data_IF_895464028386
#
_entry.id   IF_895464028386
#
_cell.length_a   1.000
_cell.length_b   1.000
_cell.length_c   1.000
_cell.angle_alpha   90.00
_cell.angle_beta   90.00
_cell.angle_gamma   90.00
#
_symmetry.space_group_name_H-M   'P 1'
#
loop_
_entity.id
_entity.type
_entity.pdbx_description
1 polymer ?
#
# COMPACT_ATOMS: atom_id res chain seq x y z
N UNK A 1 5.43 80.36 40.37
CA UNK A 1 4.14 79.21 40.19
C UNK A 1 5.04 78.78 38.86
N UNK A 2 6.20 78.16 38.49
CA UNK A 2 6.86 77.51 37.82
C UNK A 2 7.23 75.72 38.47
N UNK A 3 6.37 74.91 38.07
CA UNK A 3 6.85 73.50 37.99
C UNK A 3 6.05 73.01 36.54
N UNK A 4 6.43 72.53 35.66
CA UNK A 4 7.58 70.90 36.14
C UNK A 4 8.51 70.69 35.53
N UNK A 5 9.79 71.04 35.42
CA UNK A 5 10.99 70.29 34.83
C UNK A 5 11.69 69.44 35.29
N UNK A 6 10.68 68.78 36.85
CA UNK A 6 11.60 67.39 37.61
C UNK A 6 10.64 66.34 37.58
N UNK A 7 9.25 66.38 37.14
CA UNK A 7 8.58 65.27 36.78
C UNK A 7 8.74 64.39 35.44
N UNK A 8 9.40 64.71 34.48
CA UNK A 8 9.90 64.24 33.05
C UNK A 8 11.30 63.70 33.27
N UNK A 9 12.32 64.82 34.39
CA UNK A 9 13.59 64.29 34.04
C UNK A 9 13.78 62.53 35.34
N UNK A 10 12.45 63.10 36.41
CA UNK A 10 12.91 61.78 37.16
C UNK A 10 12.15 60.52 36.69
N UNK A 11 11.01 60.63 35.70
CA UNK A 11 10.88 59.46 35.20
C UNK A 11 11.50 59.09 34.04
N UNK A 12 12.41 60.29 33.28
CA UNK A 12 13.64 59.59 32.51
C UNK A 12 14.00 58.97 33.33
N UNK A 13 15.49 59.51 34.31
CA UNK A 13 15.90 58.76 35.29
C UNK A 13 15.52 57.31 35.88
N UNK A 14 14.50 57.02 36.08
CA UNK A 14 13.90 56.18 36.39
C UNK A 14 13.68 54.71 35.47
N UNK A 15 13.71 55.02 34.42
CA UNK A 15 13.17 54.22 32.81
C UNK A 15 14.55 54.03 32.56
N UNK A 16 15.56 54.67 32.49
CA UNK A 16 16.99 54.24 32.11
C UNK A 16 17.39 52.94 32.86
N UNK A 17 17.18 52.73 33.70
CA UNK A 17 17.75 51.17 34.13
C UNK A 17 16.89 49.83 33.71
N UNK A 18 15.47 50.31 33.49
CA UNK A 18 14.71 49.29 32.48
C UNK A 18 15.04 49.31 30.86
N UNK A 19 15.25 50.50 30.61
CA UNK A 19 15.67 50.27 28.97
C UNK A 19 16.92 49.74 28.93
N UNK A 20 17.72 49.63 30.00
CA UNK A 20 19.02 49.11 29.70
C UNK A 20 18.44 47.40 29.84
N UNK A 21 17.99 47.33 30.98
CA UNK A 21 17.51 45.44 31.28
C UNK A 21 16.62 45.12 30.20
N UNK A 22 15.89 46.28 29.71
CA UNK A 22 14.94 45.53 28.40
C UNK A 22 16.14 45.40 27.19
N UNK A 23 17.35 46.19 26.99
CA UNK A 23 18.30 45.75 26.05
C UNK A 23 18.99 44.61 26.08
N UNK A 24 19.43 44.23 27.16
CA UNK A 24 20.57 43.34 27.87
C UNK A 24 19.58 41.48 27.58
N UNK A 25 18.04 42.01 28.12
CA UNK A 25 17.03 41.00 28.01
C UNK A 25 16.72 40.54 26.44
N UNK A 26 16.68 41.70 25.61
CA UNK A 26 16.94 41.52 24.37
C UNK A 26 18.40 40.91 23.29
N UNK A 27 18.86 41.32 23.96
CA UNK A 27 20.21 41.33 23.28
C UNK A 27 20.57 39.70 24.32
N UNK A 28 20.29 39.64 24.76
CA UNK A 28 20.56 37.86 25.07
C UNK A 28 19.49 36.88 24.84
N UNK A 29 18.16 37.45 24.51
CA UNK A 29 17.49 36.54 23.30
C UNK A 29 17.64 36.84 22.35
N UNK A 30 18.00 37.64 21.29
CA UNK A 30 19.06 37.10 20.47
C UNK A 30 19.89 36.62 20.12
N UNK A 31 21.01 36.36 21.44
CA UNK A 31 22.14 35.99 21.06
C UNK A 31 21.76 33.90 21.14
N UNK A 32 20.84 34.17 22.24
CA UNK A 32 20.07 32.46 22.20
C UNK A 32 19.74 31.59 20.70
N UNK A 33 18.30 33.00 20.44
CA UNK A 33 17.65 32.49 18.83
C UNK A 33 18.50 32.32 18.21
N UNK A 34 19.28 33.29 17.84
CA UNK A 34 20.04 33.42 16.67
C UNK A 34 20.92 32.25 16.50
N UNK A 35 21.59 31.44 17.24
CA UNK A 35 21.88 30.19 16.91
C UNK A 35 20.94 28.81 15.92
N UNK A 36 19.67 28.74 16.84
CA UNK A 36 18.14 28.15 16.69
C UNK A 36 18.35 29.13 14.65
N UNK A 37 17.74 30.06 14.90
CA UNK A 37 17.36 30.34 13.41
C UNK A 37 18.65 30.19 11.99
N UNK A 38 19.63 30.04 12.75
CA UNK A 38 20.68 29.69 11.68
C UNK A 38 21.00 28.06 11.53
N UNK A 39 20.58 27.42 12.36
CA UNK A 39 20.40 26.12 11.77
C UNK A 39 19.17 25.91 11.09
N UNK A 40 17.91 26.25 11.68
CA UNK A 40 16.69 26.41 11.00
C UNK A 40 16.94 26.51 9.44
N UNK A 41 17.68 27.70 9.22
CA UNK A 41 18.05 28.06 7.95
C UNK A 41 18.75 27.03 7.24
N UNK A 42 20.07 26.53 8.20
CA UNK A 42 20.82 25.55 7.27
C UNK A 42 19.76 24.34 6.91
N UNK A 43 19.12 23.74 7.85
CA UNK A 43 18.26 22.54 7.68
C UNK A 43 17.42 23.21 6.28
N UNK A 44 16.23 23.95 6.32
CA UNK A 44 16.28 24.05 5.08
C UNK A 44 16.69 24.05 4.02
N UNK A 45 17.99 25.06 3.72
CA UNK A 45 18.92 24.81 2.40
C UNK A 45 19.09 23.66 2.11
N UNK A 46 19.46 22.66 3.23
CA UNK A 46 19.95 21.22 2.99
C UNK A 46 18.15 20.24 2.36
N UNK A 47 17.29 20.97 2.84
CA UNK A 47 15.96 19.94 2.38
C UNK A 47 15.85 20.28 1.18
N UNK A 48 15.81 21.92 0.89
CA UNK A 48 15.69 22.27 -0.50
C UNK A 48 16.32 21.77 -1.66
N UNK A 49 17.78 22.09 -1.43
CA UNK A 49 18.39 21.07 -2.46
C UNK A 49 18.68 19.40 -2.43
N UNK A 50 18.09 18.49 -1.43
CA UNK A 50 17.75 17.36 -1.40
C UNK A 50 16.38 17.26 -2.47
N UNK A 51 15.52 18.04 -2.02
CA UNK A 51 14.22 18.15 -3.02
C UNK A 51 14.53 18.14 -4.30
N UNK A 52 15.17 19.21 -4.30
CA UNK A 52 15.50 19.24 -6.21
C UNK A 52 16.35 18.18 -7.12
N UNK A 53 17.57 17.66 -6.04
CA UNK A 53 18.32 16.48 -6.84
C UNK A 53 17.55 15.05 -6.87
N UNK A 54 16.68 14.71 -5.79
CA UNK A 54 15.72 13.60 -5.76
C UNK A 54 14.35 13.95 -6.89
N UNK A 55 14.31 14.81 -7.49
CA UNK A 55 13.41 15.06 -8.50
C UNK A 55 13.93 14.76 -9.83
N UNK A 56 15.01 15.58 -10.19
CA UNK A 56 16.34 14.72 -11.32
C UNK A 56 15.86 13.13 -11.22
N UNK A 57 16.74 12.59 -9.88
CA UNK A 57 16.51 11.22 -9.55
C UNK A 57 15.57 10.44 -10.38
N UNK A 58 14.51 11.17 -9.69
CA UNK A 58 13.20 9.97 -10.06
C UNK A 58 12.70 10.31 -11.44
N UNK A 59 13.00 11.54 -12.20
CA UNK A 59 12.72 11.67 -13.78
C UNK A 59 13.64 10.66 -14.41
N UNK A 60 14.81 10.51 -14.35
CA UNK A 60 15.49 9.17 -14.39
C UNK A 60 15.64 8.17 -14.45
N UNK A 61 14.48 7.85 -13.35
CA UNK A 61 13.98 6.24 -13.08
C UNK A 61 14.93 6.11 -12.06
N UNK A 62 15.87 6.90 -11.45
CA UNK A 62 16.35 6.18 -9.80
C UNK A 62 16.04 6.44 -9.15
N UNK A 63 15.87 5.69 -7.86
CA UNK A 63 15.41 5.92 -6.64
C UNK A 63 15.61 7.31 -5.95
N UNK A 64 15.37 7.50 -4.89
CA UNK A 64 15.46 9.12 -3.68
C UNK A 64 16.55 8.31 -3.39
N UNK A 65 17.02 9.60 -2.73
CA UNK A 65 18.60 9.45 -1.65
C UNK A 65 18.46 10.23 -0.91
N UNK A 66 18.97 9.70 0.53
CA UNK A 66 18.57 10.64 1.74
C UNK A 66 20.23 10.73 1.86
N UNK A 67 21.11 10.06 1.39
CA UNK A 67 23.09 10.59 1.72
C UNK A 67 23.20 11.86 1.28
N UNK A 68 23.11 12.46 2.42
CA UNK A 68 23.67 14.07 2.64
C UNK A 68 24.95 14.17 1.57
N UNK A 69 25.95 13.62 1.43
CA UNK A 69 27.38 13.70 0.62
C UNK A 69 27.43 13.24 -0.50
N UNK A 70 26.24 12.13 -0.59
CA UNK A 70 25.95 12.04 -2.44
C UNK A 70 25.04 12.78 -3.08
N UNK A 71 24.00 13.25 -1.89
CA UNK A 71 23.21 14.59 -2.97
C UNK A 71 24.29 16.07 -3.11
N UNK A 72 25.00 16.33 -2.08
CA UNK A 72 25.51 16.93 -2.56
C UNK A 72 26.45 17.21 -3.95
N UNK A 73 27.02 16.39 -3.88
CA UNK A 73 28.55 16.07 -4.78
C UNK A 73 27.58 15.68 -5.76
N UNK A 74 26.20 15.57 -6.38
CA UNK A 74 25.01 15.43 -7.60
C UNK A 74 24.88 17.05 -7.57
N UNK A 75 24.55 17.56 -6.47
CA UNK A 75 23.74 19.17 -6.91
C UNK A 75 25.34 19.91 -7.26
N UNK A 76 26.73 19.84 -6.87
CA UNK A 76 27.47 20.48 -7.19
C UNK A 76 27.64 20.36 -8.73
N UNK A 77 27.32 19.00 -9.42
CA UNK A 77 27.65 18.62 -10.57
C UNK A 77 26.54 19.27 -11.58
N UNK A 78 25.33 19.06 -10.75
CA UNK A 78 24.32 19.85 -11.49
C UNK A 78 24.41 21.21 -11.80
N UNK A 79 24.75 22.00 -10.99
CA UNK A 79 25.14 23.81 -10.72
C UNK A 79 25.88 23.65 -11.75
N UNK A 80 27.06 22.55 -11.90
CA UNK A 80 28.16 22.77 -12.92
C UNK A 80 27.83 22.75 -14.40
N UNK A 81 26.85 22.19 -14.19
CA UNK A 81 26.13 21.41 -15.63
C UNK A 81 25.47 22.84 -16.30
N UNK A 82 24.33 23.40 -15.09
CA UNK A 82 23.70 24.31 -15.41
C UNK A 82 24.27 25.95 -15.98
N UNK A 83 25.98 25.72 -15.36
CA UNK A 83 26.34 27.05 -15.66
C UNK A 83 27.10 26.95 -17.05
N UNK A 84 27.13 25.77 -17.60
CA UNK A 84 27.69 25.59 -19.08
C UNK A 84 26.26 25.85 -19.52
N UNK A 85 26.20 26.72 -20.46
CA UNK A 85 24.98 27.20 -21.36
C UNK A 85 25.23 26.51 -22.72
N UNK A 86 25.49 24.77 -22.67
CA UNK A 86 25.66 23.67 -23.63
C UNK A 86 24.57 23.38 -24.31
N UNK A 87 23.42 24.04 -25.36
CA UNK A 87 22.88 23.08 -25.55
C UNK A 87 22.84 21.53 -26.34
N UNK A 88 24.04 20.92 -26.09
CA UNK A 88 24.41 20.03 -26.52
C UNK A 88 24.43 18.87 -25.83
N UNK A 89 24.50 18.68 -24.55
CA UNK A 89 24.50 17.58 -23.80
C UNK A 89 23.35 17.19 -23.33
N UNK A 90 23.17 16.16 -23.14
CA UNK A 90 22.02 15.40 -22.17
C UNK A 90 22.47 15.42 -20.88
N UNK A 91 21.50 16.07 -19.93
CA UNK A 91 21.52 16.38 -18.44
C UNK A 91 21.39 14.86 -18.04
N UNK A 92 20.76 13.60 -18.30
CA UNK A 92 20.75 12.20 -17.93
C UNK A 92 22.17 12.11 -17.88
N UNK A 93 22.72 11.86 -19.23
CA UNK A 93 23.97 10.93 -19.62
C UNK A 93 24.87 11.69 -18.51
N UNK A 94 25.22 12.65 -18.48
CA UNK A 94 26.05 13.80 -16.98
C UNK A 94 25.65 13.26 -15.94
N UNK A 95 24.38 12.80 -15.27
CA UNK A 95 23.90 12.79 -14.17
C UNK A 95 24.11 11.17 -13.95
N UNK A 96 23.99 10.41 -15.00
CA UNK A 96 24.36 8.99 -14.76
C UNK A 96 26.06 8.42 -14.71
N UNK A 97 27.11 9.17 -15.30
CA UNK A 97 28.37 9.34 -15.38
C UNK A 97 28.78 10.07 -13.92
N UNK A 98 28.43 11.07 -12.87
CA UNK A 98 28.33 11.42 -11.75
C UNK A 98 27.78 9.86 -10.69
N UNK A 99 26.78 9.57 -11.38
CA UNK A 99 26.18 8.21 -10.03
C UNK A 99 27.39 7.35 -10.45
N UNK A 100 27.70 6.52 -11.72
CA UNK A 100 28.71 5.63 -11.34
C UNK A 100 30.14 5.94 -11.12
N UNK A 101 30.55 7.20 -11.30
CA UNK A 101 31.72 8.11 -10.70
C UNK A 101 31.70 7.33 -9.57
N UNK A 102 30.43 8.19 -8.45
CA UNK A 102 30.62 8.20 -6.96
C UNK A 102 30.33 6.80 -6.71
N UNK A 103 29.82 6.19 -7.89
CA UNK A 103 29.18 4.43 -7.12
C UNK A 103 30.40 3.40 -7.19
N UNK A 104 31.19 3.88 -7.04
CA UNK A 104 32.14 2.91 -7.69
C UNK A 104 32.44 2.16 -6.26
N UNK A 105 33.61 0.74 -6.62
CA UNK A 105 33.62 -0.48 -5.84
C UNK A 105 34.19 0.14 -4.45
N UNK A 106 34.21 1.24 -3.86
CA UNK A 106 34.93 1.83 -2.92
C UNK A 106 33.67 1.82 -2.11
N UNK A 107 32.45 3.01 -2.79
CA UNK A 107 31.50 3.09 -2.03
C UNK A 107 30.78 1.63 -1.77
N UNK A 108 30.52 1.01 -2.78
CA UNK A 108 29.85 -0.01 -2.90
C UNK A 108 30.46 -1.11 -1.88
N UNK A 109 31.86 -1.13 -1.68
CA UNK A 109 32.15 -1.90 -0.29
C UNK A 109 31.49 -0.99 1.23
N UNK A 110 31.53 -0.06 1.00
CA UNK A 110 31.46 1.19 2.45
C UNK A 110 30.04 0.80 2.23
N UNK A 111 28.78 0.14 1.60
CA UNK A 111 27.66 -0.06 1.64
C UNK A 111 27.41 -1.38 2.01
N UNK A 112 28.09 -2.22 1.82
CA UNK A 112 28.42 -3.53 2.18
C UNK A 112 29.02 -3.88 3.68
N UNK A 113 29.76 -3.04 4.53
CA UNK A 113 30.05 -2.95 5.61
C UNK A 113 29.27 -2.74 6.78
N UNK A 114 27.94 -1.24 6.27
CA UNK A 114 27.19 -1.29 6.68
C UNK A 114 26.02 -1.80 6.93
N UNK A 115 25.51 -2.39 5.47
CA UNK A 115 25.11 -3.66 6.12
C UNK A 115 24.95 -4.61 6.45
N UNK A 116 26.83 -4.98 6.42
CA UNK A 116 27.18 -6.04 7.85
C UNK A 116 27.23 -5.68 9.45
N UNK A 117 26.81 -4.42 9.97
CA UNK A 117 26.18 -3.79 11.08
C UNK A 117 25.30 -4.04 11.47
N UNK A 118 24.18 -4.01 10.36
CA UNK A 118 22.72 -4.52 10.58
C UNK A 118 22.33 -5.87 10.92
N UNK A 119 21.86 -6.16 12.29
CA UNK A 119 21.99 -7.21 13.07
C UNK A 119 21.10 -8.46 12.05
N UNK A 120 19.62 -7.76 11.31
CA UNK A 120 18.32 -8.37 10.91
C UNK A 120 19.08 -8.73 9.54
N UNK A 121 20.16 -8.49 8.81
CA UNK A 121 21.08 -8.84 7.34
C UNK A 121 22.38 -10.14 7.80
N UNK A 122 22.27 -10.90 9.03
CA UNK A 122 23.12 -11.46 9.26
C UNK A 122 23.31 -12.52 8.52
N UNK A 123 22.16 -13.45 8.44
CA UNK A 123 22.11 -14.68 7.93
C UNK A 123 22.03 -14.68 6.24
N UNK A 124 21.68 -13.25 5.80
CA UNK A 124 21.67 -13.53 4.18
C UNK A 124 23.05 -12.18 4.19
N UNK A 125 24.09 -11.77 4.66
CA UNK A 125 24.98 -11.22 4.56
C UNK A 125 25.64 -11.81 2.92
N UNK A 126 25.91 -13.01 2.89
CA UNK A 126 26.65 -13.70 2.23
C UNK A 126 25.86 -13.67 0.99
N UNK A 127 24.61 -13.35 0.61
CA UNK A 127 24.05 -12.89 -0.71
C UNK A 127 24.28 -11.83 -0.93
N UNK A 128 24.01 -10.72 0.19
CA UNK A 128 24.20 -9.36 -0.67
C UNK A 128 25.72 -9.19 -1.00
N UNK A 129 26.77 -9.77 0.01
CA UNK A 129 28.08 -9.60 -0.53
C UNK A 129 28.22 -10.24 -2.29
N UNK A 130 27.20 -11.05 -2.54
CA UNK A 130 27.29 -11.52 -3.94
C UNK A 130 26.95 -11.01 -4.50
N UNK A 131 25.98 -10.37 -4.30
CA UNK A 131 25.29 -9.19 -5.40
C UNK A 131 26.38 -8.55 -5.28
N UNK A 132 26.45 -7.26 -4.68
CA UNK A 132 27.99 -6.50 -4.89
C UNK A 132 28.92 -6.83 -5.91
N UNK A 133 29.58 -8.22 -5.35
CA UNK A 133 30.60 -8.85 -6.18
C UNK A 133 30.30 -8.76 -7.65
N UNK A 134 28.92 -9.38 -7.83
CA UNK A 134 28.77 -9.41 -9.60
C UNK A 134 28.68 -7.78 -10.18
N UNK A 135 28.30 -6.92 -9.44
CA UNK A 135 27.93 -5.94 -9.88
C UNK A 135 29.25 -5.23 -10.12
N UNK A 136 30.39 -5.02 -9.17
CA UNK A 136 31.72 -4.45 -9.43
C UNK A 136 32.28 -5.33 -10.35
N UNK A 137 31.96 -6.99 -10.71
CA UNK A 137 32.35 -7.81 -11.66
C UNK A 137 32.01 -7.87 -13.27
N UNK A 138 30.81 -6.68 -13.21
CA UNK A 138 30.55 -6.24 -14.65
C UNK A 138 28.73 -7.62 -14.98
N UNK A 139 28.71 -8.58 -13.49
CA UNK A 139 27.77 -9.47 -13.95
C UNK A 139 26.32 -9.12 -13.21
N UNK A 140 25.66 -8.01 -14.27
CA UNK A 140 24.78 -7.08 -13.84
C UNK A 140 23.34 -8.25 -13.83
N UNK A 141 23.15 -9.25 -14.79
CA UNK A 141 22.24 -10.13 -14.76
C UNK A 141 22.25 -10.56 -13.31
N UNK A 142 23.16 -11.40 -12.64
CA UNK A 142 23.21 -11.80 -11.59
C UNK A 142 23.55 -11.26 -10.42
N UNK A 143 23.82 -9.71 -10.40
CA UNK A 143 23.69 -9.02 -9.16
C UNK A 143 22.09 -8.36 -8.79
N UNK A 144 21.66 -8.03 -10.13
CA UNK A 144 19.86 -7.72 -9.78
C UNK A 144 19.26 -9.22 -9.29
N UNK A 145 19.53 -10.04 -10.46
CA UNK A 145 18.46 -11.71 -9.85
C UNK A 145 18.77 -11.60 -8.30
N UNK A 146 19.97 -11.56 -7.93
CA UNK A 146 20.29 -11.85 -6.44
C UNK A 146 19.88 -11.01 -5.55
N UNK A 147 19.87 -10.08 -5.71
CA UNK A 147 19.82 -8.66 -4.98
C UNK A 147 17.51 -7.94 -4.47
N UNK A 148 17.23 -8.63 -6.01
CA UNK A 148 15.73 -8.17 -5.84
C UNK A 148 14.90 -9.19 -4.83
N UNK A 149 15.19 -10.40 -5.08
CA UNK A 149 14.30 -11.58 -4.44
C UNK A 149 14.53 -10.95 -2.48
N UNK A 150 15.74 -10.59 -1.98
CA UNK A 150 16.09 -10.24 -0.84
C UNK A 150 14.90 -9.26 -0.10
N UNK A 151 14.79 -8.07 -0.82
CA UNK A 151 14.16 -7.04 -0.16
C UNK A 151 12.98 -7.11 0.31
N UNK A 152 11.91 -8.27 -0.53
CA UNK A 152 10.78 -8.70 0.61
C UNK A 152 11.12 -9.34 1.93
N UNK A 153 11.79 -10.17 1.36
CA UNK A 153 12.32 -11.37 2.20
C UNK A 153 12.66 -11.37 3.50
N UNK A 154 13.45 -9.61 3.03
CA UNK A 154 14.18 -8.78 4.73
C UNK A 154 12.67 -8.43 5.12
N UNK A 155 11.88 -7.33 4.58
CA UNK A 155 11.10 -7.10 5.13
C UNK A 155 9.87 -7.39 5.75
N UNK A 156 9.59 -9.27 5.50
CA UNK A 156 8.92 -9.89 6.23
C UNK A 156 9.07 -10.29 7.52
N UNK A 157 10.55 -10.46 6.99
CA UNK A 157 11.32 -11.53 8.33
C UNK A 157 11.64 -10.19 9.07
N UNK A 158 12.32 -8.86 8.94
CA UNK A 158 11.74 -7.73 10.24
C UNK A 158 10.43 -7.29 10.73
N UNK A 159 9.65 -7.08 9.97
CA UNK A 159 8.15 -7.38 10.50
C UNK A 159 7.46 -8.64 10.91
N UNK A 160 8.43 -9.92 11.18
CA UNK A 160 8.59 -10.95 12.14
C UNK A 160 7.11 -11.79 11.25
N UNK A 161 6.43 -11.64 10.20
CA UNK A 161 5.84 -12.19 9.52
C UNK A 161 5.20 -13.78 9.39
N UNK A 162 4.81 -15.05 9.81
CA UNK A 162 4.42 -16.16 9.77
C UNK A 162 3.53 -16.42 8.83
N UNK A 163 2.61 -15.62 8.13
CA UNK A 163 1.87 -15.89 7.33
C UNK A 163 2.43 -16.42 6.05
N UNK A 164 1.47 -16.89 5.19
CA UNK A 164 2.00 -17.16 3.64
C UNK A 164 2.01 -15.81 2.78
N UNK A 165 3.17 -15.64 2.26
CA UNK A 165 3.51 -14.44 1.74
C UNK A 165 2.53 -13.95 0.76
N UNK A 166 1.80 -12.68 1.04
CA UNK A 166 0.97 -12.07 0.18
C UNK A 166 0.56 -10.56 -0.37
N UNK A 167 1.28 -9.92 -1.06
CA UNK A 167 1.50 -8.77 -1.83
C UNK A 167 0.65 -7.91 -1.28
N UNK A 168 -0.58 -7.96 -0.83
CA UNK A 168 -1.59 -7.21 0.27
C UNK A 168 -0.67 -7.09 1.68
N UNK A 169 0.01 -7.47 1.97
CA UNK A 169 0.76 -7.54 3.12
C UNK A 169 1.65 -6.97 3.13
N UNK A 170 2.43 -7.22 1.97
CA UNK A 170 3.38 -6.51 1.48
C UNK A 170 3.25 -4.97 1.59
N UNK A 171 2.22 -4.70 1.44
CA UNK A 171 1.54 -3.14 1.16
C UNK A 171 1.29 -2.91 2.47
N UNK A 172 0.39 -3.89 3.89
CA UNK A 172 0.55 -2.77 4.97
C UNK A 172 1.94 -2.68 5.20
N UNK A 173 2.75 -3.31 5.75
CA UNK A 173 4.52 -3.29 6.05
C UNK A 173 4.74 -2.19 5.07
N UNK A 174 4.78 -1.88 3.85
CA UNK A 174 5.69 -0.56 3.12
C UNK A 174 5.15 0.36 3.42
N UNK A 175 3.61 0.28 3.53
CA UNK A 175 2.51 2.05 3.94
C UNK A 175 3.86 2.46 5.90
N UNK A 176 3.54 1.69 6.67
CA UNK A 176 4.08 1.27 7.97
C UNK A 176 5.57 1.91 7.86
N UNK A 177 6.27 1.52 7.32
CA UNK A 177 7.74 1.50 6.49
C UNK A 177 8.35 2.63 6.40
N UNK A 178 7.30 3.47 5.39
CA UNK A 178 7.38 5.03 5.20
C UNK A 178 6.42 5.74 5.14
N UNK A 179 5.80 5.40 6.45
CA UNK A 179 4.87 6.28 7.04
C UNK A 179 5.53 7.36 7.42
N UNK A 180 5.00 8.63 7.25
CA UNK A 180 5.79 9.94 8.16
C UNK A 180 4.63 10.32 9.24
N UNK A 181 5.48 11.12 10.17
CA UNK A 181 4.72 11.59 11.13
C UNK A 181 3.02 12.12 11.35
N UNK A 182 3.30 13.01 10.12
CA UNK A 182 2.25 13.61 9.56
C UNK A 182 1.48 13.17 9.33
N UNK A 183 1.62 12.12 8.95
CA UNK A 183 1.05 10.54 7.96
C UNK A 183 -0.10 9.96 9.13
N UNK A 184 0.70 9.81 10.40
CA UNK A 184 -0.11 9.26 11.19
C UNK A 184 -1.34 10.51 11.80
N UNK A 185 -1.27 11.82 11.60
CA UNK A 185 -2.18 12.67 12.26
C UNK A 185 -3.04 13.26 11.20
N UNK A 186 -3.25 11.89 10.07
CA UNK A 186 -4.18 12.17 8.79
C UNK A 186 -3.63 13.35 7.70
N UNK A 187 -2.65 13.98 7.80
CA UNK A 187 -2.03 15.28 6.99
C UNK A 187 -1.26 13.97 5.82
N UNK A 188 -1.84 14.22 4.49
CA UNK A 188 -0.82 13.24 3.78
C UNK A 188 0.22 14.26 2.99
N UNK A 189 1.49 14.45 3.21
CA UNK A 189 2.30 15.74 2.36
C UNK A 189 3.28 14.52 1.16
N UNK A 190 2.34 14.45 -0.04
CA UNK A 190 2.76 14.11 -1.47
C UNK A 190 3.92 14.44 -1.64
N UNK A 191 4.58 15.62 -0.97
CA UNK A 191 6.02 15.96 -1.76
C UNK A 191 7.29 15.42 -0.45
N UNK A 192 6.68 14.82 0.77
CA UNK A 192 7.97 14.16 1.73
C UNK A 192 8.95 13.20 0.38
N UNK A 193 10.15 12.88 1.08
CA UNK A 193 11.27 11.96 0.37
C UNK A 193 10.81 10.16 0.68
N UNK A 194 9.61 10.24 2.28
CA UNK A 194 9.19 8.86 2.54
C UNK A 194 7.93 8.71 1.45
N UNK A 195 7.16 9.52 0.94
CA UNK A 195 6.19 9.32 -0.22
C UNK A 195 7.07 9.03 -1.64
N UNK A 196 7.63 10.00 -2.22
CA UNK A 196 8.46 9.21 -2.80
C UNK A 196 9.12 8.35 -3.22
N UNK A 197 9.34 7.36 -1.99
CA UNK A 197 10.37 6.04 -1.54
C UNK A 197 9.42 4.96 -1.76
N UNK A 198 7.99 5.26 -1.05
CA UNK A 198 6.86 4.43 -1.17
C UNK A 198 6.16 4.08 -2.27
N UNK A 199 6.46 5.61 -3.27
CA UNK A 199 5.69 5.47 -4.61
C UNK A 199 6.71 4.66 -5.70
N UNK A 200 7.92 4.88 -5.34
CA UNK A 200 9.35 4.52 -6.40
C UNK A 200 8.54 2.96 -5.82
N UNK A 201 8.84 2.39 -4.78
CA UNK A 201 8.62 0.66 -4.86
C UNK A 201 7.89 0.78 -5.15
N UNK A 202 6.37 0.80 -5.28
CA UNK A 202 5.13 0.86 -5.97
C UNK A 202 4.89 0.67 -7.56
N UNK A 203 5.57 1.28 -7.56
CA UNK A 203 5.55 2.46 -9.39
C UNK A 203 6.40 1.64 -10.33
N UNK A 204 7.65 1.30 -9.33
CA UNK A 204 8.98 1.18 -10.48
C UNK A 204 8.78 -0.65 -10.28
N UNK A 205 9.01 -0.96 -8.85
CA UNK A 205 9.50 -2.20 -8.28
C UNK A 205 7.88 -3.13 -8.32
N UNK A 206 7.06 -3.03 -8.10
CA UNK A 206 5.83 -4.14 -7.48
C UNK A 206 4.88 -4.04 -9.13
N UNK A 207 5.97 -2.94 -10.01
CA UNK A 207 4.41 -2.74 -11.27
C UNK A 207 4.32 -4.37 -12.11
N UNK A 208 2.98 -4.16 -12.26
CA UNK A 208 2.06 -5.48 -12.14
C UNK A 208 1.93 -5.62 -14.15
N UNK A 209 3.29 -6.50 -14.61
CA UNK A 209 3.19 -6.89 -16.07
C UNK A 209 1.65 -7.87 -16.28
N UNK A 210 1.14 -8.00 -17.29
CA UNK A 210 0.04 -8.97 -17.17
C UNK A 210 -0.14 -9.36 -19.09
N UNK A 211 1.33 -8.91 -19.61
CA UNK A 211 1.34 -9.69 -20.88
C UNK A 211 1.11 -8.46 -22.00
N UNK A 212 0.98 -6.82 -21.43
CA UNK A 212 1.65 -5.77 -22.41
C UNK A 212 2.63 -5.43 -21.91
N UNK A 213 2.95 -4.76 -22.82
CA UNK A 213 4.31 -3.74 -22.17
C UNK A 213 4.75 -3.53 -20.64
N UNK A 214 5.77 -3.25 -20.19
CA UNK A 214 5.81 -2.83 -18.71
C UNK A 214 6.49 -2.05 -18.87
N UNK A 215 6.26 -0.61 -18.30
CA UNK A 215 7.45 0.66 -18.53
C UNK A 215 8.60 0.49 -17.46
N UNK A 216 8.41 -0.14 -16.31
CA UNK A 216 9.46 -0.19 -15.08
C UNK A 216 10.58 -1.49 -15.77
N UNK A 217 12.03 -0.81 -16.01
CA UNK A 217 13.06 -1.92 -16.14
C UNK A 217 13.64 -2.68 -14.70
N UNK A 218 13.19 -2.59 -13.63
CA UNK A 218 13.04 -2.80 -12.51
C UNK A 218 11.85 -4.10 -11.65
N UNK A 219 10.72 -3.87 -12.44
CA UNK A 219 9.53 -4.52 -12.33
C UNK A 219 9.95 -5.99 -11.89
N UNK A 220 9.80 -6.16 -10.27
CA UNK A 220 9.74 -7.58 -10.38
C UNK A 220 9.08 -9.07 -10.32
N UNK A 221 7.88 -8.18 -10.93
CA UNK A 221 7.13 -9.47 -11.89
C UNK A 221 7.28 -9.85 -13.09
N UNK A 222 7.64 -8.58 -13.68
CA UNK A 222 8.09 -8.89 -15.52
C UNK A 222 9.98 -9.81 -15.22
N UNK A 223 10.09 -9.28 -14.58
CA UNK A 223 11.75 -10.11 -14.36
C UNK A 223 11.49 -11.51 -13.84
N UNK A 224 10.31 -11.79 -12.66
CA UNK A 224 10.64 -13.35 -12.46
C UNK A 224 9.81 -14.15 -13.11
N UNK A 225 8.69 -13.72 -14.23
CA UNK A 225 8.27 -14.40 -15.20
C UNK A 225 9.26 -13.83 -16.53
N UNK A 226 10.50 -13.45 -16.83
CA UNK A 226 11.50 -13.58 -17.57
C UNK A 226 11.26 -12.57 -18.74
N UNK A 227 10.24 -11.82 -18.31
CA UNK A 227 9.64 -10.73 -19.65
C UNK A 227 10.64 -9.65 -19.85
N UNK A 228 11.48 -9.00 -19.00
CA UNK A 228 12.54 -8.90 -19.10
C UNK A 228 13.68 -9.04 -20.02
N UNK A 229 14.14 -8.87 -20.70
CA UNK A 229 15.32 -9.56 -21.53
C UNK A 229 16.87 -8.75 -21.05
N UNK A 230 16.95 -7.81 -21.07
CA UNK A 230 17.44 -6.96 -21.02
C UNK A 230 18.16 -6.45 -19.69
N UNK A 231 17.48 -6.56 -18.71
CA UNK A 231 17.30 -6.42 -17.81
C UNK A 231 18.86 -5.79 -16.86
N UNK A 232 19.52 -6.39 -17.25
CA UNK A 232 21.14 -6.92 -17.05
C UNK A 232 22.32 -5.64 -17.35
N UNK A 233 21.91 -4.30 -17.02
CA UNK A 233 22.22 -2.98 -17.02
C UNK A 233 23.56 -2.55 -15.80
N UNK A 234 24.68 -1.72 -16.50
CA UNK A 234 25.02 -1.10 -15.19
C UNK A 234 24.10 -0.10 -14.22
N UNK A 235 23.73 0.54 -15.02
CA UNK A 235 22.25 1.43 -14.66
C UNK A 235 21.63 0.78 -13.61
N UNK A 236 20.59 -0.24 -14.37
CA UNK A 236 19.77 -0.98 -13.52
C UNK A 236 20.49 -2.02 -12.03
N UNK A 237 21.34 -2.26 -12.48
CA UNK A 237 22.10 -2.80 -10.57
C UNK A 237 22.19 -1.54 -9.83
N UNK A 238 22.84 -0.82 -10.35
CA UNK A 238 23.53 0.49 -9.79
C UNK A 238 21.75 1.38 -9.03
N UNK A 239 20.88 1.45 -9.59
CA UNK A 239 19.35 1.83 -9.55
C UNK A 239 18.61 0.37 -8.23
N UNK A 240 18.94 -0.90 -8.27
CA UNK A 240 18.38 -1.74 -7.26
C UNK A 240 19.26 -1.64 -5.86
N UNK A 241 20.50 -1.64 -6.09
CA UNK A 241 21.23 -1.40 -4.78
C UNK A 241 21.13 -0.05 -3.66
N UNK A 242 21.33 0.99 -4.95
CA UNK A 242 20.71 2.26 -4.39
C UNK A 242 19.43 2.45 -3.04
N UNK A 243 18.95 1.53 -4.23
CA UNK A 243 17.04 1.59 -3.43
C UNK A 243 16.99 0.65 -2.39
N UNK A 244 17.64 -0.66 -2.30
CA UNK A 244 17.83 -1.53 -1.22
C UNK A 244 18.48 -1.09 -0.20
N UNK A 245 19.78 -0.25 -0.06
CA UNK A 245 20.24 0.60 0.55
C UNK A 245 19.31 1.54 1.13
N UNK A 246 18.68 2.41 0.48
CA UNK A 246 17.55 3.03 1.31
C UNK A 246 16.31 2.38 2.01
N UNK A 247 16.31 1.09 1.62
CA UNK A 247 14.67 0.58 2.28
C UNK A 247 15.69 -0.26 3.49
N UNK A 248 16.64 -0.38 3.36
CA UNK A 248 17.45 -0.91 4.83
C UNK A 248 17.75 -0.39 5.43
N UNK A 249 17.92 1.26 5.40
CA UNK A 249 18.07 2.24 6.74
C UNK A 249 16.62 2.29 6.94
N UNK A 250 15.74 2.78 6.46
CA UNK A 250 14.31 2.56 6.75
C UNK A 250 13.87 1.52 7.97
N UNK A 251 14.30 -0.03 7.20
CA UNK A 251 13.96 -0.84 8.29
C UNK A 251 15.35 -0.84 9.47
N UNK A 252 16.09 0.16 9.53
CA UNK A 252 16.97 0.26 10.85
C UNK A 252 16.38 0.44 11.97
N UNK A 253 15.78 1.73 11.54
CA UNK A 253 15.21 2.54 12.49
C UNK A 253 13.41 2.34 12.99
N UNK A 254 13.03 1.01 12.65
CA UNK A 254 11.63 1.05 12.80
C UNK A 254 11.62 0.28 14.19
N UNK A 255 10.40 1.30 15.12
CA UNK A 255 10.28 1.25 15.91
C UNK A 255 9.60 -0.86 16.50
N UNK A 256 9.45 -1.18 17.37
CA UNK A 256 8.72 -2.53 17.81
C UNK A 256 7.21 -1.92 18.09
N UNK A 257 6.85 -0.48 17.87
CA UNK A 257 5.44 -0.17 17.82
C UNK A 257 5.10 0.04 16.34
N UNK A 258 5.94 0.17 15.29
CA UNK A 258 5.62 0.65 14.55
C UNK A 258 5.41 -1.11 13.74
N UNK A 259 6.19 -2.29 14.33
CA UNK A 259 6.25 -3.55 14.03
C UNK A 259 4.20 -4.38 14.26
N UNK A 260 4.90 -3.59 15.65
CA UNK A 260 2.99 -4.43 16.51
C UNK A 260 2.03 -3.67 15.60
N UNK A 261 2.41 -2.34 15.44
CA UNK A 261 1.06 -1.93 14.25
C UNK A 261 1.09 -2.36 12.93
N UNK A 262 1.28 -2.59 12.60
CA UNK A 262 1.45 -3.46 11.14
C UNK A 262 0.80 -4.97 11.23
N UNK A 263 1.43 -5.43 12.46
CA UNK A 263 1.43 -6.68 12.25
C UNK A 263 -0.24 -7.16 12.85
N UNK A 264 -1.00 -6.01 13.47
CA UNK A 264 -2.39 -5.57 13.73
C UNK A 264 -3.42 -5.24 12.62
N UNK A 265 -2.65 -4.60 11.73
CA UNK A 265 -2.90 -4.50 10.39
C UNK A 265 -3.09 -5.45 9.79
N UNK A 266 -2.38 -6.42 9.70
CA UNK A 266 -2.35 -7.86 8.78
C UNK A 266 -3.05 -8.80 9.74
N UNK A 267 -3.10 -8.71 11.26
CA UNK A 267 -3.97 -9.47 11.43
C UNK A 267 -6.16 -9.47 11.19
N UNK A 268 -6.01 -8.35 11.31
CA UNK A 268 -7.18 -8.05 11.42
C UNK A 268 -8.03 -7.68 9.54
N UNK A 269 -6.85 -7.32 8.39
CA UNK A 269 -7.43 -8.08 7.68
C UNK A 269 -7.77 -9.62 6.65
N UNK A 270 -7.16 -10.53 7.71
CA UNK A 270 -6.99 -11.90 7.65
C UNK A 270 -8.68 -12.16 8.40
N UNK A 271 -8.64 -11.60 9.59
CA UNK A 271 -10.14 -11.30 10.15
C UNK A 271 -11.25 -11.18 9.76
N UNK A 272 -11.47 -10.44 8.93
CA UNK A 272 -12.10 -9.17 7.67
C UNK A 272 -12.25 -10.69 6.42
N UNK A 273 -11.35 -11.04 6.28
CA UNK A 273 -11.37 -12.12 4.98
C UNK A 273 -12.00 -13.50 5.65
N UNK A 274 -11.57 -14.10 6.64
CA UNK A 274 -12.73 -15.12 7.38
C UNK A 274 -13.82 -14.77 7.35
N UNK A 275 -14.02 -13.53 7.77
CA UNK A 275 -15.53 -13.59 8.44
C UNK A 275 -16.57 -13.25 6.82
N UNK A 276 -16.08 -12.38 5.77
CA UNK A 276 -16.30 -12.34 4.71
C UNK A 276 -16.48 -13.74 3.59
N UNK A 277 -15.87 -14.58 3.74
CA UNK A 277 -15.73 -16.45 3.48
C UNK A 277 -17.16 -16.77 3.99
N UNK A 278 -16.85 -16.90 5.64
CA UNK A 278 -18.27 -17.77 6.40
C UNK A 278 -19.28 -16.69 6.11
N UNK A 279 -19.65 -15.57 5.84
CA UNK A 279 -21.10 -15.18 4.73
C UNK A 279 -21.36 -15.37 3.66
N UNK A 280 -20.18 -15.57 2.84
CA UNK A 280 -20.66 -16.36 1.47
C UNK A 280 -20.85 -17.73 1.76
N UNK A 281 -20.24 -18.72 2.21
CA UNK A 281 -20.78 -20.07 2.20
C UNK A 281 -22.17 -19.87 2.70
N UNK A 282 -22.22 -19.28 3.81
CA UNK A 282 -23.78 -19.43 4.61
C UNK A 282 -25.04 -18.54 3.43
N UNK A 283 -24.66 -17.83 3.00
CA UNK A 283 -25.39 -17.33 1.26
C UNK A 283 -25.32 -18.76 0.75
N UNK A 284 -24.41 -19.33 0.42
CA UNK A 284 -24.72 -20.48 -0.74
C UNK A 284 -25.62 -21.40 -0.09
N UNK A 285 -25.31 -21.80 1.41
CA UNK A 285 -26.72 -22.51 2.19
C UNK A 285 -27.68 -22.17 1.77
N UNK A 286 -27.90 -20.68 2.47
CA UNK A 286 -29.52 -20.40 2.30
C UNK A 286 -29.99 -20.37 0.98
N UNK A 287 -29.00 -20.23 -0.36
CA UNK A 287 -29.30 -20.10 -1.43
C UNK A 287 -30.35 -21.76 -1.46
N UNK A 288 -29.40 -22.26 -1.41
CA UNK A 288 -29.66 -23.95 -1.73
C UNK A 288 -30.81 -24.33 -0.71
N UNK A 289 -31.27 -24.01 0.48
CA UNK A 289 -32.27 -24.47 1.33
C UNK A 289 -33.78 -23.54 0.36
N UNK A 290 -33.26 -21.81 0.19
CA UNK A 290 -34.57 -21.29 -0.45
C UNK A 290 -34.81 -22.39 -2.26
N UNK A 291 -33.80 -22.77 -2.92
CA UNK A 291 -34.28 -23.29 -4.20
C UNK A 291 -35.20 -24.87 -3.34
N UNK A 292 -34.38 -25.80 -2.27
CA UNK A 292 -35.32 -26.77 -1.81
C UNK A 292 -36.96 -25.93 -1.09
N UNK A 293 -36.46 -24.97 -0.22
CA UNK A 293 -38.17 -24.05 -0.30
C UNK A 293 -38.99 -24.54 -1.64
N UNK A 294 -38.02 -23.47 -2.66
CA UNK A 294 -39.28 -23.25 -3.75
C UNK A 294 -39.64 -24.78 -4.33
N UNK A 295 -38.49 -25.61 -4.69
CA UNK A 295 -39.35 -27.13 -4.57
C UNK A 295 -40.25 -27.52 -4.22
N UNK A 296 -40.09 -27.67 -2.97
CA UNK A 296 -40.97 -28.11 -1.97
C UNK A 296 -42.44 -27.24 -2.06
N UNK A 297 -42.94 -26.00 -2.05
CA UNK A 297 -43.63 -24.80 -2.52
C UNK A 297 -44.23 -25.30 -3.76
N UNK A 298 -43.15 -25.98 -5.03
CA UNK A 298 -43.83 -25.93 -5.91
C UNK A 298 -44.92 -27.34 -6.27
N UNK A 299 -43.94 -28.08 -5.36
CA UNK A 299 -44.68 -29.23 -4.70
C UNK A 299 -46.20 -29.75 -4.26
N UNK A 300 -46.02 -28.23 -2.84
CA UNK A 300 -47.27 -28.44 -2.30
C UNK A 300 -48.71 -27.83 -3.12
N UNK A 301 -48.36 -26.52 -3.85
CA UNK A 301 -49.25 -25.94 -4.93
C UNK A 301 -49.60 -27.30 -6.33
N UNK A 302 -49.20 -28.72 -5.87
CA UNK A 302 -49.25 -29.23 -7.06
C UNK A 302 -48.68 -28.24 -8.35
N UNK A 303 -47.87 -28.16 -8.61
CA UNK A 303 -46.61 -27.92 -9.35
C UNK A 303 -45.22 -29.08 -8.89
N UNK A 304 -45.77 -30.03 -8.49
CA UNK A 304 -44.65 -31.15 -9.01
C UNK A 304 -43.78 -31.48 -10.06
N UNK A 305 -42.71 -31.67 -10.03
CA UNK A 305 -42.12 -31.69 -11.58
C UNK A 305 -42.55 -33.00 -11.96
N UNK A 306 -43.35 -33.96 -11.36
CA UNK A 306 -44.46 -34.96 -11.96
C UNK A 306 -45.26 -34.34 -13.41
N UNK A 307 -45.14 -32.81 -13.48
CA UNK A 307 -45.66 -32.75 -15.19
C UNK A 307 -45.15 -32.22 -15.93
N UNK A 308 -43.42 -32.54 -15.59
CA UNK A 308 -42.29 -32.54 -16.54
C UNK A 308 -41.57 -33.81 -16.18
N UNK A 309 -41.69 -34.90 -17.12
CA UNK A 309 -41.37 -36.16 -17.04
C UNK A 309 -39.83 -36.57 -16.95
N UNK A 310 -39.24 -35.79 -16.01
CA UNK A 310 -37.55 -36.36 -15.77
C UNK A 310 -37.30 -36.31 -14.34
N UNK A 311 -37.54 -36.50 -13.35
CA UNK A 311 -36.57 -38.31 -12.59
C UNK A 311 -37.06 -38.45 -11.32
N UNK A 312 -36.31 -39.77 -10.81
CA UNK A 312 -36.52 -40.54 -10.83
C UNK A 312 -37.37 -41.43 -9.61
N UNK A 313 -38.85 -41.88 -9.82
CA UNK A 313 -39.75 -42.66 -8.64
C UNK A 313 -40.98 -42.83 -8.81
N UNK A 314 -41.51 -42.36 -10.19
CA UNK A 314 -42.25 -41.73 -10.48
C UNK A 314 -42.74 -43.43 -11.80
N UNK A 315 -41.55 -43.36 -12.43
CA UNK A 315 -41.45 -44.44 -13.68
C UNK A 315 -41.97 -45.93 -12.94
N UNK A 316 -41.95 -46.24 -11.70
CA UNK A 316 -42.27 -47.14 -10.94
C UNK A 316 -43.69 -47.66 -10.66
N UNK A 317 -44.77 -46.37 -10.59
CA UNK A 317 -45.78 -46.76 -10.47
C UNK A 317 -46.83 -47.02 -11.63
N UNK A 318 -47.58 -47.38 -11.33
CA UNK A 318 -49.21 -47.70 -12.49
C UNK A 318 -49.54 -46.21 -12.52
N UNK A 319 -50.41 -45.81 -13.91
CA UNK A 319 -50.80 -44.83 -13.97
C UNK A 319 -52.53 -44.73 -13.43
N UNK A 320 -53.10 -45.81 -12.85
CA UNK A 320 -54.30 -45.87 -12.53
C UNK A 320 -54.11 -45.40 -10.76
N UNK A 321 -52.75 -45.62 -10.27
CA UNK A 321 -52.25 -45.61 -9.23
C UNK A 321 -52.18 -44.10 -8.85
N UNK A 322 -51.42 -43.17 -10.22
CA UNK A 322 -51.27 -41.72 -9.79
C UNK A 322 -52.46 -41.14 -10.15
N UNK A 323 -53.49 -41.39 -11.12
CA UNK A 323 -54.32 -41.25 -11.00
C UNK A 323 -56.02 -40.86 -9.69
N UNK A 324 -55.48 -41.95 -9.05
CA UNK A 324 -56.41 -41.93 -7.87
C UNK A 324 -55.75 -41.18 -7.05
N UNK A 325 -54.36 -40.57 -6.83
CA UNK A 325 -53.22 -40.55 -5.85
C UNK A 325 -53.95 -38.54 -5.99
N UNK A 326 -53.99 -38.67 -7.22
CA UNK A 326 -53.90 -36.57 -7.64
C UNK A 326 -55.37 -36.60 -7.62
N UNK A 327 -56.54 -37.29 -7.46
CA UNK A 327 -58.25 -37.29 -6.86
C UNK A 327 -58.18 -37.32 -5.69
N UNK A 328 -57.63 -38.20 -4.45
CA UNK A 328 -57.47 -38.22 -3.54
C UNK A 328 -56.94 -36.52 -2.94
N UNK A 329 -55.57 -36.20 -3.23
CA UNK A 329 -55.32 -34.81 -3.06
C UNK A 329 -56.11 -33.92 -3.13
N UNK A 330 -56.67 -33.49 -4.18
CA UNK A 330 -57.49 -32.91 -4.73
C UNK A 330 -58.31 -32.28 -3.80
N UNK A 331 -59.28 -33.93 -3.43
CA UNK A 331 -60.50 -33.83 -2.61
C UNK A 331 -60.08 -33.58 -1.07
N UNK A 332 -58.78 -33.98 -1.11
CA UNK A 332 -58.41 -33.48 0.66
C UNK A 332 -58.10 -32.02 1.03
N UNK A 333 -57.60 -31.24 -0.45
CA UNK A 333 -57.26 -29.76 0.13
C UNK A 333 -58.69 -29.21 -0.49
N UNK A 334 -59.40 -29.66 -0.99
CA UNK A 334 -61.27 -29.23 -1.23
C UNK A 334 -61.49 -29.12 0.08
N UNK A 335 -61.77 -30.36 1.21
CA UNK A 335 -62.26 -30.49 2.20
C UNK A 335 -61.80 -29.70 3.57
N UNK A 336 -60.38 -29.58 3.72
CA UNK A 336 -59.86 -29.02 4.12
C UNK A 336 -59.89 -27.16 4.00
N UNK A 337 -59.60 -26.82 2.81
CA UNK A 337 -60.11 -25.32 2.49
C UNK A 337 -61.39 -25.52 3.00
N UNK A 338 -62.61 -25.95 2.77
CA UNK A 338 -63.81 -25.88 3.44
C UNK A 338 -63.77 -25.77 5.08
N UNK A 339 -63.42 -26.19 5.66
CA UNK A 339 -63.04 -26.40 6.57
C UNK A 339 -62.39 -25.29 7.36
N UNK A 340 -62.03 -24.05 6.49
CA UNK A 340 -61.69 -22.65 7.17
C UNK A 340 -62.58 -22.09 6.77
N UNK A 341 -63.07 -20.85 7.79
CA UNK A 341 -63.90 -19.99 8.21
C UNK A 341 -63.76 -18.92 6.87
N UNK A 342 -64.69 -18.37 6.28
CA UNK A 342 -64.56 -17.55 5.15
C UNK A 342 -63.54 -16.15 5.06
N UNK A 343 -63.27 -15.48 6.29
CA UNK A 343 -61.98 -14.62 6.16
C UNK A 343 -60.69 -15.89 5.50
N UNK A 344 -60.68 -16.27 6.45
CA UNK A 344 -59.45 -17.54 5.75
C UNK A 344 -59.23 -18.00 4.67
N UNK A 345 -60.46 -18.39 4.18
CA UNK A 345 -60.74 -18.55 2.43
C UNK A 345 -60.36 -17.63 1.53
N UNK A 346 -61.24 -16.78 1.74
CA UNK A 346 -60.75 -15.21 1.12
C UNK A 346 -59.25 -14.49 1.06
N UNK A 347 -58.46 -14.78 2.64
CA UNK A 347 -57.25 -14.19 2.42
C UNK A 347 -56.41 -15.17 2.11
N UNK A 348 -56.30 -16.77 2.17
CA UNK A 348 -55.89 -18.20 1.55
C UNK A 348 -56.16 -17.89 -0.35
N UNK A 349 -57.07 -17.74 -0.94
CA UNK A 349 -57.79 -17.26 -2.11
C UNK A 349 -56.87 -16.00 -2.49
N UNK A 350 -57.00 -15.30 -2.12
CA UNK A 350 -56.26 -14.18 -2.30
C UNK A 350 -54.65 -14.12 -2.47
N UNK A 351 -54.56 -14.57 -1.69
CA UNK A 351 -52.88 -15.37 -1.43
C UNK A 351 -52.20 -16.01 -2.73
N UNK A 352 -53.15 -17.15 -2.94
CA UNK A 352 -52.87 -18.15 -4.03
C UNK A 352 -53.22 -17.52 -5.36
N UNK A 353 -54.03 -16.35 -5.45
CA UNK A 353 -54.12 -15.46 -6.27
C UNK A 353 -52.96 -14.54 -6.45
N UNK A 354 -52.49 -13.81 -5.27
CA UNK A 354 -51.33 -12.85 -5.86
C UNK A 354 -49.90 -13.77 -5.98
N UNK A 355 -49.97 -15.02 -5.75
CA UNK A 355 -48.58 -16.08 -5.74
C UNK A 355 -49.16 -16.35 -7.38
N UNK A 356 -50.14 -16.85 -7.36
CA UNK A 356 -50.26 -17.62 -8.73
C UNK A 356 -50.46 -16.20 -9.64
N UNK A 357 -51.59 -15.66 -9.96
CA UNK A 357 -51.55 -15.08 -10.66
C UNK A 357 -50.71 -13.90 -11.32
N UNK A 358 -49.56 -13.28 -10.70
CA UNK A 358 -48.21 -12.74 -11.43
C UNK A 358 -47.63 -13.66 -12.05
N UNK A 359 -47.62 -14.84 -12.15
CA UNK A 359 -46.80 -16.05 -12.59
C UNK A 359 -47.70 -16.62 -14.24
N UNK A 360 -49.14 -16.62 -14.21
CA UNK A 360 -49.58 -16.61 -15.33
C UNK A 360 -50.14 -15.86 -16.16
N UNK A 361 -49.46 -14.35 -15.58
CA UNK A 361 -50.70 -13.36 -16.40
C UNK A 361 -49.38 -11.94 -16.77
N UNK A 362 -48.20 -12.08 -16.07
CA UNK A 362 -47.45 -10.38 -16.15
C UNK A 362 -46.02 -11.22 -16.70
N UNK A 363 -45.97 -10.75 -18.04
CA UNK A 363 -44.68 -10.40 -18.85
C UNK A 363 -43.77 -9.66 -18.57
N UNK A 364 -42.79 -9.75 -18.34
CA UNK A 364 -41.01 -9.08 -18.62
C UNK A 364 -40.41 -10.35 -18.91
#
# INVERSE_FOLDING_TARGET
MKKPNNIEQMIVQSMEPISVSLNDVQMYSIKQIKPIYDTLTQLKQSNDKRERVNGYLVEMGYPPMWDSHLINKIDDKINQYNAKDSMETDIEEEIYQVLFGLLNQDEMQRLLVNWGKQKFLAERFKILESAIKCHNSGLYYSSIATLMPQMEGIIFEVFNHRNFYQERFLNIYLNVLFETEEEKDQQVDYFTFNYKMRTYYKDVVLEKFYGSETTSELSRHALSHGYLKTYGTPSNSLKLILFFNQVMNFLSILTNEDKVRAQGKVQELIEVKKSNHITKERLKVLEKENEAFKSLLLEFIGYEDEWLPTRPGLGKKKKDELIEHIQYQRQLMKELYKKLDHKTQNEFKIKVESCIWPIMHNED
#
